data_IF_171536543471
#
_entry.id   IF_171536543471
#
_cell.length_a   1.000
_cell.length_b   1.000
_cell.length_c   1.000
_cell.angle_alpha   90.00
_cell.angle_beta   90.00
_cell.angle_gamma   90.00
#
_symmetry.space_group_name_H-M   'P 1'
#
loop_
_entity.id
_entity.type
_entity.pdbx_description
1 polymer ?
#
# COMPACT_ATOMS: atom_id res chain seq x y z
N UNK A 1 32.61 25.89 -11.04
CA UNK A 1 31.57 26.08 -11.03
C UNK A 1 30.56 24.73 -11.51
N UNK A 2 31.59 23.68 -12.61
CA UNK A 2 30.64 22.41 -13.10
C UNK A 2 30.48 21.38 -11.80
N UNK A 3 30.75 21.70 -10.72
CA UNK A 3 30.77 20.52 -9.74
C UNK A 3 29.79 20.95 -8.44
N UNK A 4 29.26 21.56 -8.71
CA UNK A 4 27.97 21.78 -8.20
C UNK A 4 26.76 21.31 -8.65
N UNK A 5 26.51 21.47 -10.22
CA UNK A 5 26.03 20.99 -11.05
C UNK A 5 25.91 19.25 -10.99
N UNK A 6 27.22 18.48 -10.81
CA UNK A 6 27.12 17.07 -10.40
C UNK A 6 26.33 17.02 -9.12
N UNK A 7 26.78 17.87 -8.23
CA UNK A 7 25.99 17.38 -7.03
C UNK A 7 24.53 17.63 -6.62
N UNK A 8 24.04 18.52 -7.71
CA UNK A 8 22.80 18.87 -7.81
C UNK A 8 22.03 17.44 -8.23
N UNK A 9 22.51 16.86 -8.98
CA UNK A 9 22.30 15.86 -9.91
C UNK A 9 22.14 14.22 -9.46
N UNK A 10 22.94 14.25 -8.55
CA UNK A 10 23.54 13.47 -7.42
C UNK A 10 22.27 13.13 -6.32
N UNK A 11 21.88 14.57 -5.74
CA UNK A 11 20.90 14.74 -4.91
C UNK A 11 19.75 14.83 -5.45
N UNK A 12 19.44 15.11 -6.47
CA UNK A 12 17.99 15.07 -7.57
C UNK A 12 17.40 13.12 -7.42
N UNK A 13 18.96 12.70 -7.91
CA UNK A 13 17.94 11.39 -8.00
C UNK A 13 17.39 10.70 -6.47
N UNK A 14 18.26 10.90 -5.55
CA UNK A 14 17.74 10.48 -3.96
C UNK A 14 16.43 10.84 -4.04
N UNK A 15 16.30 12.17 -4.19
CA UNK A 15 14.95 12.76 -3.72
C UNK A 15 13.98 12.10 -4.31
N UNK A 16 13.99 11.39 -5.47
CA UNK A 16 12.77 10.99 -5.91
C UNK A 16 12.55 9.52 -5.84
N UNK A 17 13.83 8.69 -5.25
CA UNK A 17 13.57 7.30 -5.06
C UNK A 17 12.69 6.49 -4.19
N UNK A 18 11.75 6.97 -3.23
CA UNK A 18 10.96 6.94 -2.60
C UNK A 18 10.01 6.32 -3.02
N UNK A 19 9.10 5.70 -2.69
CA UNK A 19 7.59 4.98 -3.05
C UNK A 19 6.93 6.20 -2.23
N UNK A 20 6.03 6.84 -3.17
CA UNK A 20 4.43 7.63 -2.62
C UNK A 20 3.99 6.85 -1.66
N UNK A 21 3.19 7.20 -0.38
CA UNK A 21 2.83 6.81 0.08
C UNK A 21 1.05 6.28 0.07
N UNK A 22 0.73 5.11 -0.45
CA UNK A 22 -0.43 4.76 -0.63
C UNK A 22 -1.36 4.17 0.46
N UNK A 23 -1.22 4.96 1.77
CA UNK A 23 -2.51 4.20 2.72
C UNK A 23 -3.72 4.49 2.22
N UNK A 24 -4.25 6.28 1.91
CA UNK A 24 -5.42 6.02 1.58
C UNK A 24 -6.23 5.23 0.25
N UNK A 25 -5.26 4.53 -0.39
CA UNK A 25 -5.49 3.58 -1.58
C UNK A 25 -6.35 2.63 -0.54
N UNK A 26 -5.86 1.58 0.64
CA UNK A 26 -6.20 0.64 1.62
C UNK A 26 -6.87 1.11 2.02
N UNK A 27 -7.16 2.26 2.56
CA UNK A 27 -8.23 2.86 3.06
C UNK A 27 -9.86 3.08 2.06
N UNK A 28 -9.86 2.84 1.46
CA UNK A 28 -10.54 2.78 0.10
C UNK A 28 -11.80 3.93 0.80
N UNK A 29 -11.09 5.00 1.03
CA UNK A 29 -12.20 6.09 1.33
C UNK A 29 -13.78 5.95 2.26
N UNK A 30 -13.17 4.98 3.15
CA UNK A 30 -14.09 4.33 4.10
C UNK A 30 -14.58 3.22 3.99
N UNK A 31 -14.71 2.69 2.52
CA UNK A 31 -15.61 2.06 1.83
C UNK A 31 -14.90 0.07 1.74
N UNK A 32 -15.69 -0.44 2.26
CA UNK A 32 -14.82 -2.07 2.23
C UNK A 32 -14.99 -2.35 0.82
N UNK A 33 -13.53 -3.36 0.54
CA UNK A 33 -13.10 -3.79 -0.58
C UNK A 33 -14.54 -5.47 -0.62
N UNK A 34 -15.14 -5.28 -1.52
CA UNK A 34 -15.77 -6.54 -1.98
C UNK A 34 -15.05 -8.09 -2.47
N UNK A 35 -15.05 -8.97 -2.07
CA UNK A 35 -14.41 -10.35 -2.67
C UNK A 35 -15.02 -11.18 -2.35
N UNK A 36 -14.21 -12.63 -2.50
CA UNK A 36 -15.06 -13.95 -2.60
C UNK A 36 -13.76 -14.68 -1.70
N UNK A 37 -14.62 -15.20 -0.38
CA UNK A 37 -13.35 -16.49 0.29
C UNK A 37 -13.89 -17.60 -0.01
N UNK A 38 -13.04 -18.75 0.73
CA UNK A 38 -13.86 -20.12 0.41
C UNK A 38 -13.79 -20.72 -0.81
N UNK A 39 -14.02 -21.63 -1.00
CA UNK A 39 -14.52 -22.43 -2.02
C UNK A 39 -15.74 -22.25 -2.65
N UNK A 40 -16.32 -22.06 -1.67
CA UNK A 40 -18.30 -21.97 -2.11
C UNK A 40 -18.18 -20.29 -2.73
N UNK A 41 -16.93 -19.40 -2.70
CA UNK A 41 -16.99 -18.05 -3.33
C UNK A 41 -17.82 -17.34 -2.23
N UNK A 42 -18.15 -17.56 -0.92
CA UNK A 42 -18.97 -16.50 -0.21
C UNK A 42 -18.27 -15.15 -0.15
N UNK A 43 -19.27 -14.07 -0.29
CA UNK A 43 -18.86 -12.95 -0.18
C UNK A 43 -18.18 -12.48 0.77
N UNK A 44 -16.59 -11.57 0.64
CA UNK A 44 -16.19 -11.51 2.29
C UNK A 44 -16.28 -9.47 1.56
N UNK A 45 -16.32 -8.92 2.61
CA UNK A 45 -16.45 -7.46 3.00
C UNK A 45 -15.44 -7.23 3.57
N UNK A 46 -14.19 -6.48 3.34
CA UNK A 46 -13.23 -6.02 3.79
C UNK A 46 -13.31 -4.77 4.15
N UNK A 47 -12.99 -4.49 5.46
CA UNK A 47 -12.97 -2.84 5.71
C UNK A 47 -12.01 -2.43 6.39
N UNK A 48 -10.61 -1.63 6.04
CA UNK A 48 -9.34 -1.11 6.64
C UNK A 48 -9.56 0.10 6.90
N UNK A 49 -9.88 0.15 8.20
CA UNK A 49 -9.69 1.39 9.37
C UNK A 49 -8.50 2.14 9.34
N UNK A 50 -7.01 1.36 9.52
CA UNK A 50 -5.77 1.57 10.04
C UNK A 50 -5.22 1.74 8.48
N UNK A 51 -4.20 2.37 8.14
CA UNK A 51 -3.33 2.28 7.08
C UNK A 51 -1.64 3.34 7.76
N UNK A 52 -0.88 2.44 7.78
CA UNK A 52 0.27 3.29 7.84
C UNK A 52 1.40 2.62 7.30
N UNK A 53 1.81 3.49 6.33
CA UNK A 53 3.20 3.02 5.89
C UNK A 53 4.51 3.03 7.24
N UNK A 54 4.90 1.94 6.97
CA UNK A 54 6.46 1.98 8.07
C UNK A 54 7.72 2.79 7.33
N UNK A 55 7.98 3.57 8.49
CA UNK A 55 8.60 4.68 7.70
C UNK A 55 10.43 4.16 7.66
N UNK A 56 10.52 3.17 7.57
CA UNK A 56 12.30 2.66 7.22
C UNK A 56 11.61 1.56 6.12
N UNK A 57 10.61 1.08 5.86
CA UNK A 57 10.68 0.11 5.01
C UNK A 57 9.10 0.97 4.10
N UNK A 58 9.48 1.90 3.26
CA UNK A 58 7.90 2.78 1.89
C UNK A 58 7.13 1.22 1.19
N UNK A 59 7.54 0.08 1.42
CA UNK A 59 6.89 -1.05 0.48
C UNK A 59 6.11 -1.56 1.25
N UNK A 60 6.04 -1.54 3.15
CA UNK A 60 5.87 -2.36 4.26
C UNK A 60 4.35 -1.38 4.99
N UNK A 61 3.10 -1.92 4.93
CA UNK A 61 2.01 -1.33 5.82
C UNK A 61 1.71 -2.04 6.70
N UNK A 62 1.11 -1.37 7.96
CA UNK A 62 0.73 -1.81 8.79
C UNK A 62 -1.26 -1.52 8.32
N UNK A 63 -1.59 -2.91 8.62
CA UNK A 63 -3.23 -2.68 8.26
C UNK A 63 -3.91 -3.06 9.47
N UNK A 64 -4.80 -2.72 9.49
CA UNK A 64 -6.06 -2.97 10.73
C UNK A 64 -7.49 -2.87 10.61
N UNK A 65 -8.78 -3.51 10.83
CA UNK A 65 -9.84 -3.63 10.38
C UNK A 65 -10.21 -4.40 10.86
N UNK A 66 -11.75 -4.59 9.80
CA UNK A 66 -12.70 -5.87 9.91
C UNK A 66 -12.98 -6.09 8.63
N UNK A 67 -13.12 -8.12 8.98
CA UNK A 67 -13.94 -8.68 7.93
C UNK A 67 -15.18 -8.85 8.14
N UNK A 68 -16.44 -9.40 6.83
CA UNK A 68 -17.74 -9.50 7.48
C UNK A 68 -18.22 -10.82 6.20
N UNK A 69 -18.47 -12.02 6.26
CA UNK A 69 -18.56 -12.55 6.01
C UNK A 69 -20.01 -13.15 6.01
N UNK A 70 -20.99 -13.75 5.29
CA UNK A 70 -22.55 -13.16 6.05
C UNK A 70 -22.84 -12.22 6.97
N UNK A 71 -23.22 -12.60 7.87
CA UNK A 71 -23.19 -12.07 9.16
C UNK A 71 -22.11 -12.12 10.32
N UNK A 72 -21.13 -12.76 10.00
CA UNK A 72 -19.70 -12.61 11.13
C UNK A 72 -19.13 -11.93 11.16
N UNK A 73 -18.56 -10.73 11.65
CA UNK A 73 -18.01 -10.03 12.18
C UNK A 73 -16.69 -10.31 12.20
N UNK A 74 -15.48 -10.18 12.15
CA UNK A 74 -14.00 -10.07 13.04
C UNK A 74 -12.82 -9.62 12.54
N UNK A 75 -12.38 -9.07 13.86
CA UNK A 75 -11.42 -7.93 13.80
C UNK A 75 -10.03 -8.78 12.91
N UNK A 76 -9.29 -8.26 12.38
CA UNK A 76 -8.02 -8.37 11.59
C UNK A 76 -7.06 -7.09 11.77
N UNK A 77 -5.67 -7.72 11.93
CA UNK A 77 -4.50 -6.75 11.91
C UNK A 77 -3.47 -7.49 11.04
N UNK A 78 -2.64 -6.82 10.52
CA UNK A 78 -1.32 -7.37 9.36
C UNK A 78 -0.52 -6.05 9.64
N UNK A 79 0.55 -7.10 8.29
CA UNK A 79 1.48 -6.13 7.51
C UNK A 79 0.84 -6.76 5.97
N UNK A 80 0.58 -5.40 5.36
CA UNK A 80 0.43 -5.82 3.59
C UNK A 80 2.07 -5.20 3.25
N UNK A 81 2.66 -6.10 2.60
CA UNK A 81 3.64 -6.16 1.55
C UNK A 81 3.53 -5.82 0.01
N UNK A 82 3.80 -4.76 -0.54
CA UNK A 82 3.84 -4.35 -1.71
C UNK A 82 5.18 -5.24 -2.54
N UNK A 83 4.94 -6.03 -3.15
CA UNK A 83 5.84 -6.78 -4.31
C UNK A 83 6.40 -5.75 -4.47
N UNK A 84 7.93 -6.12 -4.88
CA UNK A 84 8.73 -4.96 -5.56
C UNK A 84 8.55 -4.91 -6.91
N UNK A 85 7.61 -3.95 -6.99
CA UNK A 85 7.36 -3.78 -8.77
C UNK A 85 8.82 -2.81 -9.04
N UNK A 86 9.34 -3.85 -9.47
CA UNK A 86 10.63 -3.03 -10.19
C UNK A 86 9.85 -2.85 -11.77
N UNK A 87 9.93 -1.27 -11.83
CA UNK A 87 9.04 0.01 -12.09
C UNK A 87 9.41 -0.64 -13.51
N UNK A 88 8.33 -1.79 -13.86
CA UNK A 88 7.63 -1.54 -15.05
C UNK A 88 7.86 -0.17 -15.68
N UNK A 89 8.73 0.29 -16.51
CA UNK A 89 9.03 1.14 -17.49
C UNK A 89 7.71 0.97 -18.21
N UNK A 90 6.78 2.37 -18.31
CA UNK A 90 5.54 2.39 -18.80
C UNK A 90 6.62 2.89 -20.43
N UNK A 91 6.02 2.54 -21.03
CA UNK A 91 7.10 2.76 -22.25
C UNK A 91 5.53 3.56 -23.18
N UNK A 92 5.81 4.94 -22.73
CA UNK A 92 5.14 5.93 -23.72
C UNK A 92 5.50 5.78 -24.86
#
# INVERSE_FOLDING_TARGET
MKKLLFFLVLISNFAFAQMPNISNVWLNNSKPYIGTIGNDKETIKLKIEISEQDKKKDQEYFVSGYSLVENNHSKFEGKFKLPNIKTQKIKV
#
